data_IF_993896593801
#
_entry.id   IF_993896593801
#
_cell.length_a   1.000
_cell.length_b   1.000
_cell.length_c   1.000
_cell.angle_alpha   90.00
_cell.angle_beta   90.00
_cell.angle_gamma   90.00
#
_symmetry.space_group_name_H-M   'P 1'
#
loop_
_entity.id
_entity.type
_entity.pdbx_description
1 polymer ?
#
# COMPACT_ATOMS: atom_id res chain seq x y z
N UNK A 1 7.53 22.78 42.69
CA UNK A 1 6.53 23.52 41.39
C UNK A 1 6.29 25.15 41.68
N UNK A 2 5.91 25.42 43.43
CA UNK A 2 5.63 26.60 43.63
C UNK A 2 7.02 27.47 43.66
N UNK A 3 7.82 27.48 44.08
CA UNK A 3 8.81 28.03 43.81
C UNK A 3 9.46 28.52 42.03
N UNK A 4 9.98 27.28 41.42
CA UNK A 4 10.41 27.49 40.50
C UNK A 4 9.41 27.73 39.24
N UNK A 5 8.31 27.58 39.04
CA UNK A 5 7.42 27.66 38.16
C UNK A 5 6.35 29.29 38.56
N UNK A 6 5.46 29.06 39.57
CA UNK A 6 4.67 30.15 40.21
C UNK A 6 5.76 31.39 40.59
N UNK A 7 6.75 31.04 41.12
CA UNK A 7 7.78 32.03 41.82
C UNK A 7 8.15 32.83 41.24
N UNK A 8 8.15 32.59 39.54
CA UNK A 8 9.18 33.26 38.66
C UNK A 8 8.61 34.89 38.76
N UNK A 9 7.53 35.09 39.59
CA UNK A 9 6.55 36.20 39.16
C UNK A 9 5.82 36.46 40.51
N UNK A 10 5.95 37.70 41.22
CA UNK A 10 5.02 37.68 42.69
C UNK A 10 3.75 37.55 41.70
N UNK A 11 3.11 38.12 40.91
CA UNK A 11 1.62 37.88 40.56
C UNK A 11 1.26 36.61 39.99
N UNK A 12 2.31 35.38 39.93
CA UNK A 12 1.73 33.58 39.60
C UNK A 12 2.00 33.37 40.85
N UNK A 13 2.94 33.92 41.39
CA UNK A 13 3.29 33.13 43.05
C UNK A 13 2.19 33.83 44.32
N UNK A 14 1.39 34.97 43.74
CA UNK A 14 0.44 35.02 44.60
C UNK A 14 -0.91 34.36 44.40
N UNK A 15 -1.50 34.34 42.79
CA UNK A 15 -2.20 33.23 42.06
C UNK A 15 -2.39 32.07 43.37
N UNK A 16 -1.35 31.78 43.69
CA UNK A 16 -1.43 30.51 44.62
C UNK A 16 -0.99 30.78 46.04
N UNK A 17 -1.13 31.55 46.43
CA UNK A 17 -0.17 31.62 47.87
C UNK A 17 -1.38 30.83 48.69
N UNK A 18 -2.27 30.61 48.69
CA UNK A 18 -3.84 29.87 49.35
C UNK A 18 -3.89 28.77 49.41
N UNK A 19 -2.94 28.11 48.41
CA UNK A 19 -3.08 26.57 48.12
C UNK A 19 -2.03 25.75 48.50
N UNK A 20 -2.25 24.56 49.36
CA UNK A 20 -0.22 23.90 49.99
C UNK A 20 0.23 23.02 48.66
N UNK A 21 0.79 22.84 49.06
CA UNK A 21 2.07 22.09 47.59
C UNK A 21 1.65 21.16 47.33
N UNK A 22 0.63 20.19 47.95
CA UNK A 22 0.12 19.07 47.51
C UNK A 22 -1.54 19.46 46.47
N UNK A 23 -1.71 20.42 46.61
CA UNK A 23 -2.89 20.93 46.00
C UNK A 23 -2.09 21.68 44.40
N UNK A 24 -1.40 22.44 44.39
CA UNK A 24 -0.56 22.82 43.08
C UNK A 24 0.57 21.39 42.57
N UNK A 25 0.61 20.04 43.26
CA UNK A 25 0.99 19.32 42.81
C UNK A 25 -0.12 18.56 42.19
N UNK A 26 -1.09 18.43 42.54
CA UNK A 26 -2.32 18.00 42.20
C UNK A 26 -3.17 18.56 40.79
N UNK A 27 -2.25 19.97 40.35
CA UNK A 27 -2.71 20.51 39.03
C UNK A 27 -2.55 19.88 37.91
N UNK A 28 -3.39 19.16 37.53
CA UNK A 28 -3.28 18.06 36.39
C UNK A 28 -3.11 19.04 34.46
N UNK A 29 -2.44 18.14 33.87
CA UNK A 29 -2.42 18.40 32.73
C UNK A 29 -3.89 18.33 31.95
N UNK A 30 -3.65 19.01 30.58
CA UNK A 30 -5.46 19.12 30.02
C UNK A 30 -5.64 17.74 29.16
N UNK A 31 -4.88 17.08 29.06
CA UNK A 31 -4.86 15.56 28.51
C UNK A 31 -5.13 14.33 29.74
N UNK A 32 -5.33 14.96 31.00
CA UNK A 32 -5.87 13.87 32.06
C UNK A 32 -6.93 14.35 32.18
N UNK A 33 -7.89 15.25 31.48
CA UNK A 33 -9.07 15.77 31.94
C UNK A 33 -9.99 15.71 31.34
N UNK A 34 -10.21 14.50 31.74
CA UNK A 34 -11.81 13.74 30.35
C UNK A 34 -12.41 15.13 30.20
N UNK A 35 -12.71 15.86 30.90
CA UNK A 35 -13.66 17.12 30.23
C UNK A 35 -13.15 17.96 29.16
N UNK A 36 -11.68 18.31 29.01
CA UNK A 36 -11.03 19.15 28.29
C UNK A 36 -10.29 18.12 26.87
N UNK A 37 -10.73 16.95 27.22
CA UNK A 37 -10.44 15.51 25.78
C UNK A 37 -11.61 15.81 25.09
N UNK A 38 -12.73 15.82 26.16
CA UNK A 38 -14.34 15.72 25.66
C UNK A 38 -14.60 16.70 24.35
N UNK A 39 -14.08 18.12 25.35
CA UNK A 39 -14.50 19.12 24.69
C UNK A 39 -13.35 19.43 23.35
N UNK A 40 -12.40 18.75 23.14
CA UNK A 40 -11.30 19.18 22.07
C UNK A 40 -12.02 17.93 21.14
N UNK A 41 -12.42 16.38 21.09
CA UNK A 41 -12.87 15.57 20.44
C UNK A 41 -14.47 16.23 19.65
N UNK A 42 -15.49 16.91 20.49
CA UNK A 42 -16.30 17.52 20.07
C UNK A 42 -16.40 18.53 19.39
N UNK A 43 -15.48 19.60 19.71
CA UNK A 43 -14.92 20.49 18.83
C UNK A 43 -14.42 19.84 17.01
N UNK A 44 -13.60 18.71 17.78
CA UNK A 44 -13.33 18.71 16.03
C UNK A 44 -14.19 18.11 15.48
N UNK A 45 -15.02 16.95 15.77
CA UNK A 45 -16.04 16.09 14.92
C UNK A 45 -16.93 17.16 14.54
N UNK A 46 -17.59 18.13 15.34
CA UNK A 46 -18.67 19.39 14.80
C UNK A 46 -17.98 20.76 13.35
N UNK A 47 -16.51 20.72 13.54
CA UNK A 47 -15.62 21.51 12.77
C UNK A 47 -16.01 21.17 11.20
N UNK A 48 -16.28 21.70 10.15
CA UNK A 48 -16.21 21.16 8.88
C UNK A 48 -15.04 21.99 8.13
N UNK A 49 -14.51 21.87 7.13
CA UNK A 49 -14.00 22.42 6.16
C UNK A 49 -12.07 21.96 6.14
N UNK A 50 -11.81 21.50 6.70
CA UNK A 50 -10.20 21.31 7.35
C UNK A 50 -10.04 20.08 7.99
N UNK A 51 -8.84 19.24 8.10
CA UNK A 51 -8.56 18.42 9.07
C UNK A 51 -7.88 19.31 10.72
N UNK A 52 -8.54 18.37 11.76
CA UNK A 52 -8.02 18.41 12.68
C UNK A 52 -7.03 17.75 13.65
N UNK A 53 -5.87 18.78 14.85
CA UNK A 53 -5.16 18.11 15.36
C UNK A 53 -5.29 18.48 16.85
N UNK A 54 -5.43 17.30 17.66
CA UNK A 54 -5.77 17.55 18.98
C UNK A 54 -4.53 17.10 19.73
N UNK A 55 -3.74 18.43 20.32
CA UNK A 55 -2.31 18.15 20.76
C UNK A 55 -2.55 17.86 22.33
N UNK A 56 -2.91 16.75 22.60
CA UNK A 56 -2.56 16.00 24.23
C UNK A 56 -1.78 16.64 25.03
N UNK A 57 -1.90 17.66 26.04
CA UNK A 57 -0.75 17.48 26.84
C UNK A 57 -0.51 16.42 28.02
N UNK A 58 0.03 15.84 27.83
CA UNK A 58 0.26 14.01 29.17
C UNK A 58 1.35 14.21 30.00
N UNK A 59 1.44 13.08 30.89
CA UNK A 59 2.83 13.68 31.47
C UNK A 59 3.18 11.37 31.13
N UNK A 60 4.47 11.16 30.81
CA UNK A 60 4.79 9.95 30.47
C UNK A 60 4.68 9.53 31.66
N UNK A 61 3.89 7.77 31.35
CA UNK A 61 4.13 7.11 32.50
C UNK A 61 3.20 7.72 34.07
N UNK A 62 2.29 8.26 33.66
CA UNK A 62 1.59 8.71 34.19
C UNK A 62 0.76 7.88 35.62
N UNK A 63 0.41 8.13 36.63
CA UNK A 63 0.09 7.04 37.81
C UNK A 63 0.84 6.11 37.92
N UNK A 64 2.26 5.60 37.56
CA UNK A 64 3.06 4.25 37.34
C UNK A 64 4.06 5.11 38.49
N UNK A 65 4.01 6.07 39.24
CA UNK A 65 4.76 6.28 40.69
C UNK A 65 6.15 6.79 40.34
N UNK A 66 6.98 7.39 41.23
CA UNK A 66 8.03 8.25 40.99
C UNK A 66 9.27 7.61 40.12
N UNK A 67 9.07 6.46 40.23
CA UNK A 67 10.31 5.58 39.40
C UNK A 67 9.95 6.39 37.95
N UNK A 68 9.01 5.98 37.31
CA UNK A 68 8.37 6.01 35.87
C UNK A 68 8.21 7.73 35.54
N UNK A 69 7.16 8.20 36.16
CA UNK A 69 6.39 9.04 36.20
C UNK A 69 7.72 10.60 35.94
N UNK A 70 7.19 11.02 34.23
CA UNK A 70 8.37 12.09 34.22
C UNK A 70 9.96 11.90 34.27
N UNK A 71 9.83 10.40 33.93
CA UNK A 71 11.42 10.34 33.69
C UNK A 71 11.84 10.25 32.71
N UNK A 72 12.90 10.34 31.96
CA UNK A 72 13.37 9.90 30.82
C UNK A 72 14.54 8.39 31.33
N UNK A 73 13.86 7.38 31.76
CA UNK A 73 14.51 6.75 32.07
C UNK A 73 14.59 5.51 30.53
N UNK A 74 15.98 4.82 30.57
CA UNK A 74 15.94 4.23 29.62
C UNK A 74 14.78 3.09 29.10
N UNK A 75 14.80 2.86 27.72
CA UNK A 75 13.84 1.58 27.48
C UNK A 75 14.29 0.12 27.95
N UNK A 76 15.04 0.19 28.83
CA UNK A 76 15.67 -1.00 29.50
C UNK A 76 14.89 -0.58 30.58
N UNK A 77 14.31 -0.50 30.96
CA UNK A 77 13.62 -0.77 32.12
C UNK A 77 12.15 -1.45 32.26
N UNK A 78 12.40 -2.71 31.80
CA UNK A 78 11.27 -3.63 31.41
C UNK A 78 10.15 -3.91 32.15
N UNK A 79 10.25 -4.02 33.84
CA UNK A 79 9.54 -4.33 34.35
C UNK A 79 9.59 -3.46 35.28
N UNK A 80 8.44 -3.15 36.15
CA UNK A 80 7.57 -2.88 37.78
C UNK A 80 8.43 -3.53 38.39
N UNK A 81 8.70 -3.08 39.79
CA UNK A 81 9.53 -3.90 40.77
C UNK A 81 7.43 -4.26 41.63
N UNK A 82 7.85 -4.83 42.56
CA UNK A 82 6.73 -5.15 43.23
C UNK A 82 6.22 -3.98 44.16
N UNK A 83 6.88 -3.04 44.47
CA UNK A 83 6.38 -2.02 45.10
C UNK A 83 5.78 -1.36 44.11
N UNK A 84 6.25 -0.84 42.72
CA UNK A 84 5.86 -0.27 41.88
C UNK A 84 4.41 -0.50 41.45
N UNK A 85 4.26 -2.20 41.68
CA UNK A 85 2.97 -2.86 41.46
C UNK A 85 2.04 -3.26 42.17
N UNK A 86 2.19 -2.62 43.54
CA UNK A 86 1.40 -2.53 44.58
C UNK A 86 0.75 -1.31 44.63
N UNK A 87 1.45 0.01 43.84
CA UNK A 87 1.27 1.22 44.28
C UNK A 87 0.35 1.48 43.08
N UNK A 88 0.52 0.83 41.50
CA UNK A 88 -0.27 0.74 40.86
C UNK A 88 -1.52 0.46 40.72
N UNK A 89 -1.88 -1.08 41.17
CA UNK A 89 -2.90 -1.57 41.79
C UNK A 89 -3.46 -0.64 42.87
N UNK A 90 -3.16 0.04 44.04
CA UNK A 90 -3.95 0.97 45.05
C UNK A 90 -4.20 1.92 43.86
N UNK A 91 -3.15 2.73 43.25
CA UNK A 91 -3.48 4.06 41.97
C UNK A 91 -5.61 3.60 41.51
N UNK A 92 -4.79 2.29 41.11
CA UNK A 92 -6.18 1.85 39.99
C UNK A 92 -7.87 1.33 41.30
N UNK A 93 -7.16 1.46 42.28
CA UNK A 93 -8.11 0.63 43.43
C UNK A 93 -8.55 -0.75 43.12
N UNK A 94 -7.46 -1.46 42.66
CA UNK A 94 -8.12 -2.93 42.25
C UNK A 94 -7.55 -3.45 43.54
N UNK A 95 -8.76 -4.77 43.66
CA UNK A 95 -9.21 -5.35 45.09
C UNK A 95 -7.99 -6.85 44.86
N UNK A 96 -6.61 -6.80 44.43
CA UNK A 96 -6.05 -8.19 44.13
C UNK A 96 -5.17 -7.30 45.39
N UNK A 97 -5.01 -8.82 46.56
CA UNK A 97 -4.11 -8.41 47.80
C UNK A 97 -2.22 -8.35 47.30
N UNK A 98 -1.78 -8.25 48.50
CA UNK A 98 -0.46 -8.21 48.32
C UNK A 98 0.67 -9.19 48.20
N UNK A 99 -0.09 -10.35 49.03
CA UNK A 99 0.22 -11.77 48.71
C UNK A 99 -0.15 -12.27 47.65
N UNK A 100 -1.07 -11.99 46.88
CA UNK A 100 -1.19 -12.52 45.25
C UNK A 100 0.05 -11.76 44.30
N UNK A 101 0.51 -10.67 44.62
CA UNK A 101 1.28 -9.60 44.17
C UNK A 101 2.72 -10.17 44.42
N UNK A 102 3.15 -10.88 45.47
CA UNK A 102 4.51 -11.37 46.19
C UNK A 102 4.55 -12.78 45.97
N UNK A 103 3.69 -13.98 45.35
CA UNK A 103 3.61 -15.16 45.05
C UNK A 103 4.03 -14.78 43.98
N UNK A 104 3.77 -13.94 43.15
CA UNK A 104 4.65 -13.99 41.50
C UNK A 104 4.54 -12.55 40.54
N UNK A 105 5.48 -11.90 41.30
CA UNK A 105 6.07 -10.62 40.98
C UNK A 105 6.13 -10.61 39.44
N UNK A 106 6.34 -11.62 38.23
CA UNK A 106 6.83 -11.51 37.14
C UNK A 106 5.38 -11.69 36.47
N UNK A 107 4.29 -12.43 36.92
CA UNK A 107 3.42 -12.21 36.41
C UNK A 107 1.96 -12.56 37.40
N UNK A 108 1.78 -10.82 37.68
CA UNK A 108 0.14 -10.23 38.26
C UNK A 108 -0.97 -10.87 37.80
N UNK A 109 -1.54 -11.20 38.97
CA UNK A 109 -2.91 -11.78 38.07
C UNK A 109 -3.89 -10.81 37.25
N UNK A 110 -4.79 -10.84 36.30
CA UNK A 110 -5.24 -10.38 35.86
C UNK A 110 -6.88 -10.34 36.68
N UNK A 111 -7.16 -8.87 36.53
CA UNK A 111 -8.37 -8.65 37.03
C UNK A 111 -10.22 -8.27 36.47
N UNK A 112 -10.84 -9.22 36.56
CA UNK A 112 -12.07 -9.00 35.99
C UNK A 112 -12.85 -8.85 37.28
N UNK A 113 -13.77 -7.69 36.91
CA UNK A 113 -15.02 -7.43 38.31
C UNK A 113 -16.23 -8.16 38.29
N UNK A 114 -16.37 -8.74 37.23
CA UNK A 114 -17.50 -9.65 36.81
C UNK A 114 -18.32 -8.94 35.90
N UNK A 115 -19.20 -9.74 35.30
CA UNK A 115 -20.12 -8.88 34.01
C UNK A 115 -21.31 -8.15 34.58
N UNK A 116 -21.32 -8.47 35.84
CA UNK A 116 -22.47 -7.90 36.58
C UNK A 116 -21.94 -6.45 36.86
N UNK A 117 -20.53 -6.13 37.02
CA UNK A 117 -20.10 -4.55 37.69
C UNK A 117 -20.80 -3.72 37.22
N UNK A 118 -21.20 -2.64 37.94
CA UNK A 118 -21.57 -1.33 37.04
C UNK A 118 -20.83 -0.91 36.08
N UNK A 119 -19.12 -0.79 35.95
CA UNK A 119 -18.39 -1.05 35.24
C UNK A 119 -18.26 -1.26 34.08
N UNK A 120 -18.30 -2.58 34.34
CA UNK A 120 -18.62 -3.35 32.90
C UNK A 120 -19.50 -3.65 31.63
N UNK A 121 -21.01 -2.96 33.00
CA UNK A 121 -22.39 -2.79 31.83
C UNK A 121 -22.45 -1.54 31.59
N UNK A 122 -21.95 -0.34 32.03
CA UNK A 122 -21.40 1.32 31.28
C UNK A 122 -20.87 0.84 30.26
N UNK A 123 -19.51 0.07 30.48
CA UNK A 123 -18.67 0.16 29.09
C UNK A 123 -19.71 -0.53 27.98
N UNK A 124 -19.99 -1.34 28.13
CA UNK A 124 -20.71 -2.39 27.41
C UNK A 124 -22.01 -1.50 26.71
N UNK A 125 -22.47 -1.11 27.51
CA UNK A 125 -23.69 0.39 26.90
C UNK A 125 -23.03 1.24 26.13
N UNK A 126 -21.81 1.83 26.35
CA UNK A 126 -21.43 2.66 25.41
C UNK A 126 -20.53 2.38 24.28
N UNK A 127 -20.33 0.69 24.59
CA UNK A 127 -19.88 0.24 23.14
C UNK A 127 -20.82 -0.10 22.00
N UNK A 128 -22.13 -0.51 22.58
CA UNK A 128 -23.07 -0.93 22.18
C UNK A 128 -23.99 0.62 21.67
N UNK A 129 -24.05 1.07 22.05
CA UNK A 129 -24.39 2.80 21.43
C UNK A 129 -23.35 3.50 20.65
N UNK A 130 -22.25 2.81 20.33
CA UNK A 130 -21.45 3.38 19.13
C UNK A 130 -21.28 2.00 18.70
N UNK A 131 -22.11 1.14 17.97
CA UNK A 131 -22.00 0.36 17.30
C UNK A 131 -21.07 -1.51 17.31
N UNK A 132 -20.98 -1.82 18.33
CA UNK A 132 -19.92 -2.32 18.62
C UNK A 132 -18.86 -2.19 19.28
N UNK A 133 -18.22 -3.51 19.41
CA UNK A 133 -16.29 -3.11 19.36
C UNK A 133 -15.42 -2.58 18.54
N UNK A 134 -14.50 -1.99 19.16
CA UNK A 134 -13.41 -1.95 18.38
C UNK A 134 -11.31 -1.74 18.65
N UNK A 135 -10.79 -2.32 18.00
CA UNK A 135 -10.87 -2.33 16.36
C UNK A 135 -11.48 -3.89 16.03
N UNK A 136 -11.65 -3.71 14.71
CA UNK A 136 -12.41 -5.26 14.44
C UNK A 136 -11.97 -5.08 12.85
N UNK A 137 -11.76 -6.16 12.33
CA UNK A 137 -11.51 -6.51 10.34
C UNK A 137 -12.39 -7.21 10.20
N UNK A 138 -13.10 -6.72 9.06
CA UNK A 138 -13.72 -7.52 8.01
C UNK A 138 -13.60 -8.28 7.25
N UNK A 139 -14.12 -9.45 7.04
CA UNK A 139 -13.56 -10.19 5.78
C UNK A 139 -14.83 -10.76 4.34
N UNK A 140 -15.82 -9.99 4.61
CA UNK A 140 -17.20 -10.13 4.24
C UNK A 140 -16.93 -8.84 3.13
N UNK A 141 -17.29 -8.71 2.24
CA UNK A 141 -17.65 -7.99 0.90
C UNK A 141 -18.66 -7.59 0.72
N UNK A 142 -19.14 -6.71 -0.63
CA UNK A 142 -20.07 -7.18 -1.56
C UNK A 142 -19.42 -8.00 -2.46
N UNK A 143 -20.34 -8.89 -3.41
CA UNK A 143 -19.74 -9.72 -4.42
C UNK A 143 -19.19 -8.28 -5.33
N UNK A 144 -18.23 -8.77 -6.12
CA UNK A 144 -17.00 -8.09 -7.36
C UNK A 144 -17.45 -9.03 -8.71
N UNK A 145 -17.94 -8.82 -9.81
CA UNK A 145 -17.72 -9.48 -10.93
C UNK A 145 -16.43 -9.21 -11.80
N UNK A 146 -16.42 -10.24 -11.89
CA UNK A 146 -14.80 -10.17 -12.92
C UNK A 146 -14.71 -10.02 -14.33
N UNK A 147 -14.08 -9.43 -14.84
CA UNK A 147 -14.08 -9.28 -16.86
C UNK A 147 -14.16 -10.46 -16.81
N UNK A 148 -15.16 -10.32 -18.33
CA UNK A 148 -14.92 -11.54 -18.83
C UNK A 148 -13.82 -11.11 -20.22
N UNK A 149 -13.36 -12.65 -20.77
CA UNK A 149 -12.05 -12.65 -21.66
C UNK A 149 -12.01 -11.84 -22.87
N UNK A 150 -13.69 -11.15 -23.33
CA UNK A 150 -13.61 -10.22 -24.12
C UNK A 150 -12.80 -8.43 -23.84
N UNK A 151 -12.91 -8.70 -22.24
CA UNK A 151 -11.89 -7.29 -22.13
C UNK A 151 -10.43 -7.13 -21.92
N UNK A 152 -9.71 -8.33 -21.75
CA UNK A 152 -8.31 -9.05 -22.41
C UNK A 152 -8.36 -9.07 -23.19
N UNK A 153 -8.72 -9.18 -24.74
CA UNK A 153 -8.83 -9.60 -26.19
C UNK A 153 -7.40 -7.92 -26.52
N UNK A 154 -7.65 -6.89 -26.64
CA UNK A 154 -6.57 -6.13 -26.71
C UNK A 154 -5.11 -6.15 -26.63
N UNK A 155 -5.09 -6.99 -25.76
CA UNK A 155 -3.52 -7.36 -24.77
C UNK A 155 -3.04 -8.44 -26.24
N UNK A 156 -3.95 -9.63 -26.70
CA UNK A 156 -3.36 -10.53 -27.67
C UNK A 156 -3.59 -10.15 -29.22
N UNK A 157 -3.81 -9.18 -29.04
CA UNK A 157 -3.95 -8.65 -31.16
C UNK A 157 -2.57 -8.60 -31.46
N UNK A 158 -1.20 -8.15 -30.37
CA UNK A 158 -0.37 -7.32 -30.55
C UNK A 158 -0.55 -6.34 -31.40
N UNK A 159 0.75 -5.55 -31.82
CA UNK A 159 1.06 -3.89 -32.76
C UNK A 159 0.87 -4.18 -33.81
N UNK A 160 0.45 -5.13 -34.87
CA UNK A 160 0.47 -4.89 -36.23
C UNK A 160 2.05 -4.85 -36.75
N UNK A 161 1.97 -3.54 -37.80
CA UNK A 161 3.47 -3.07 -38.08
C UNK A 161 4.02 -1.73 -37.36
N UNK A 162 2.93 -1.72 -36.39
CA UNK A 162 3.59 -0.53 -35.63
C UNK A 162 4.26 -0.70 -34.38
N UNK A 163 5.30 0.02 -34.11
CA UNK A 163 5.88 -0.75 -32.95
C UNK A 163 5.29 0.15 -31.46
N UNK A 164 5.32 -0.34 -30.60
CA UNK A 164 4.55 0.01 -29.09
C UNK A 164 5.51 -0.45 -28.04
N UNK A 165 5.32 -0.03 -27.85
CA UNK A 165 6.17 -0.14 -25.51
C UNK A 165 5.10 -0.71 -24.67
N UNK A 166 5.72 -1.74 -23.78
CA UNK A 166 4.97 -2.30 -23.10
C UNK A 166 4.38 -1.66 -22.57
N UNK A 167 4.49 -0.77 -21.86
CA UNK A 167 3.78 0.75 -21.20
C UNK A 167 2.42 0.55 -22.03
N UNK A 168 2.46 0.94 -23.43
CA UNK A 168 1.15 0.98 -24.31
C UNK A 168 0.25 0.17 -24.47
N UNK A 169 0.88 -1.11 -24.37
CA UNK A 169 0.06 -2.53 -24.28
C UNK A 169 -0.70 -2.48 -22.75
N UNK A 170 -0.29 -2.03 -21.90
CA UNK A 170 -0.76 -2.17 -20.17
C UNK A 170 -1.92 -1.26 -20.27
N UNK A 171 -1.74 -0.04 -20.55
CA UNK A 171 -2.26 0.84 -21.21
C UNK A 171 -3.70 0.79 -21.60
N UNK A 172 -3.60 0.07 -22.59
CA UNK A 172 -4.61 -0.36 -23.85
C UNK A 172 -5.31 -1.25 -23.24
N UNK A 173 -4.73 -2.47 -22.30
CA UNK A 173 -5.62 -2.93 -21.29
C UNK A 173 -6.81 -2.41 -20.63
N UNK A 174 -5.74 -1.47 -19.62
CA UNK A 174 -6.58 -0.87 -18.59
C UNK A 174 -7.84 -0.26 -19.12
N UNK A 175 -7.48 0.53 -20.33
CA UNK A 175 -8.87 1.22 -21.24
C UNK A 175 -10.06 0.53 -20.50
N UNK A 176 -9.72 -0.90 -21.15
CA UNK A 176 -10.93 -1.98 -21.85
C UNK A 176 -11.46 -2.15 -20.24
N UNK A 177 -10.59 -2.70 -19.60
CA UNK A 177 -10.47 -3.06 -18.22
C UNK A 177 -11.74 -2.07 -17.46
N UNK A 178 -11.11 -0.80 -17.71
CA UNK A 178 -12.06 0.33 -17.23
C UNK A 178 -13.13 0.79 -17.41
N UNK A 179 -13.73 0.10 -18.43
CA UNK A 179 -15.04 -0.17 -19.40
C UNK A 179 -15.51 -1.26 -19.58
N UNK A 180 -15.28 -1.84 -18.80
CA UNK A 180 -16.09 -3.14 -18.62
C UNK A 180 -17.07 -2.57 -17.49
N UNK A 181 -18.80 -2.45 -17.76
CA UNK A 181 -19.75 -2.24 -17.33
C UNK A 181 -19.77 -2.59 -15.86
N UNK A 182 -19.64 -3.76 -15.46
CA UNK A 182 -19.75 -4.57 -14.12
C UNK A 182 -18.10 -4.00 -12.91
N UNK A 183 -17.31 -4.18 -14.01
CA UNK A 183 -15.79 -3.77 -13.21
C UNK A 183 -15.66 -2.94 -12.84
N UNK A 184 -15.17 -1.78 -14.39
CA UNK A 184 -14.66 -0.61 -14.35
C UNK A 184 -14.62 0.30 -13.24
N UNK A 185 -15.98 0.71 -12.70
CA UNK A 185 -15.59 0.90 -11.37
C UNK A 185 -14.93 0.40 -10.10
N UNK A 186 -14.61 -0.57 -10.20
CA UNK A 186 -13.97 -0.90 -9.45
C UNK A 186 -12.58 -0.77 -9.03
N UNK A 187 -12.14 -0.44 -10.18
CA UNK A 187 -10.74 0.09 -11.37
C UNK A 187 -10.49 1.19 -10.26
N UNK A 188 -9.20 1.84 -9.18
CA UNK A 188 -8.66 3.02 -8.95
C UNK A 188 -7.55 3.37 -9.48
N UNK A 189 -7.02 3.76 -10.43
CA UNK A 189 -5.65 3.82 -11.39
C UNK A 189 -4.85 5.39 -10.49
N UNK A 190 -3.87 4.97 -10.31
CA UNK A 190 -3.03 5.98 -8.79
C UNK A 190 -2.15 6.39 -9.74
N UNK A 191 -1.60 7.56 -10.40
CA UNK A 191 -0.70 8.57 -10.52
C UNK A 191 -0.11 9.54 -10.32
N UNK A 192 1.37 9.78 -9.28
CA UNK A 192 1.76 10.70 -9.38
C UNK A 192 2.49 11.40 -10.01
N UNK A 193 1.76 11.93 -10.31
CA UNK A 193 1.88 13.51 -11.83
C UNK A 193 2.14 13.04 -13.20
N UNK A 194 3.15 12.19 -13.27
CA UNK A 194 3.79 11.98 -14.26
C UNK A 194 2.85 11.13 -15.52
N UNK A 195 1.36 11.35 -15.98
CA UNK A 195 0.18 10.87 -16.60
C UNK A 195 0.58 10.35 -18.46
N UNK A 196 1.43 11.65 -18.88
CA UNK A 196 1.89 11.55 -19.83
C UNK A 196 2.91 10.50 -20.38
N UNK A 197 4.12 10.46 -19.65
CA UNK A 197 5.08 9.85 -19.40
C UNK A 197 4.86 8.14 -19.55
N UNK A 198 3.51 7.91 -18.95
CA UNK A 198 2.86 6.27 -19.45
C UNK A 198 1.81 6.42 -20.15
N UNK A 199 1.84 7.48 -20.91
CA UNK A 199 0.24 7.56 -21.58
C UNK A 199 -1.17 7.59 -21.34
N UNK A 200 -1.35 7.31 -19.66
CA UNK A 200 -2.23 7.60 -18.41
C UNK A 200 -3.19 8.81 -18.80
N UNK A 201 -2.46 9.78 -19.97
CA UNK A 201 -3.53 10.87 -20.40
C UNK A 201 -4.87 10.79 -21.20
N UNK A 202 -4.34 9.55 -22.11
CA UNK A 202 -5.51 8.64 -22.69
C UNK A 202 -7.07 8.65 -21.75
N UNK A 203 -6.92 8.50 -20.23
CA UNK A 203 -7.65 8.47 -19.48
C UNK A 203 -8.43 9.87 -18.83
N UNK A 204 -7.49 10.72 -19.04
CA UNK A 204 -8.25 12.03 -18.94
C UNK A 204 -9.79 12.23 -19.36
N UNK A 205 -9.98 12.54 -20.59
CA UNK A 205 -11.72 12.81 -21.00
C UNK A 205 -12.36 12.02 -20.57
N UNK A 206 -12.31 10.67 -20.46
CA UNK A 206 -13.49 9.88 -19.78
C UNK A 206 -13.66 9.51 -18.41
N UNK A 207 -12.18 9.39 -17.68
CA UNK A 207 -12.38 8.93 -16.40
C UNK A 207 -11.85 10.33 -15.57
N UNK A 208 -11.52 11.14 -15.93
CA UNK A 208 -11.21 12.70 -15.56
C UNK A 208 -9.93 11.88 -13.99
N UNK A 209 -9.45 12.98 -13.44
CA UNK A 209 -9.31 13.50 -12.07
C UNK A 209 -9.87 13.73 -11.09
N UNK A 210 -10.07 13.24 -9.86
CA UNK A 210 -10.77 13.27 -9.07
C UNK A 210 -10.10 14.63 -8.18
N UNK A 211 -10.78 15.27 -8.35
CA UNK A 211 -11.17 16.60 -7.65
C UNK A 211 -12.48 17.14 -6.75
N UNK A 212 -12.93 17.21 -5.29
CA UNK A 212 -13.79 17.23 -4.55
C UNK A 212 -14.32 18.53 -5.09
N UNK A 213 -13.45 19.65 -5.32
CA UNK A 213 -14.41 21.13 -5.91
C UNK A 213 -13.83 20.96 -7.17
N UNK A 214 -13.96 19.81 -7.81
CA UNK A 214 -13.92 20.15 -9.80
C UNK A 214 -12.51 21.01 -10.30
N UNK A 215 -12.96 21.24 -11.06
CA UNK A 215 -11.95 22.47 -12.16
C UNK A 215 -12.24 23.66 -12.23
N UNK A 216 -11.46 24.72 -10.85
CA UNK A 216 -11.82 25.73 -10.86
C UNK A 216 -10.77 26.77 -11.87
N UNK A 217 -10.33 26.45 -13.04
CA UNK A 217 -9.33 26.84 -13.47
C UNK A 217 -8.99 26.47 -14.80
N UNK A 218 -8.32 27.38 -15.52
CA UNK A 218 -8.10 26.92 -16.94
C UNK A 218 -7.35 25.90 -17.35
N UNK A 219 -7.27 24.63 -17.65
CA UNK A 219 -5.70 23.87 -17.34
C UNK A 219 -4.85 24.25 -18.94
N UNK A 220 -3.48 24.14 -18.23
CA UNK A 220 -2.67 24.65 -19.30
C UNK A 220 -2.05 23.66 -20.62
N UNK A 221 -2.79 22.20 -20.63
CA UNK A 221 -2.97 21.69 -21.69
C UNK A 221 -4.21 21.76 -22.65
N UNK A 222 -5.09 22.86 -22.07
CA UNK A 222 -6.19 23.08 -22.73
C UNK A 222 -6.68 23.23 -24.26
N UNK A 223 -5.17 22.86 -24.86
CA UNK A 223 -5.39 23.14 -26.52
C UNK A 223 -4.95 21.88 -27.05
N UNK A 224 -4.36 21.05 -26.18
CA UNK A 224 -4.64 19.40 -26.48
C UNK A 224 -5.71 18.72 -26.67
N UNK A 225 -5.31 17.46 -27.72
CA UNK A 225 -6.80 16.71 -27.18
C UNK A 225 -7.20 15.78 -26.49
N UNK A 226 -5.79 15.19 -25.84
CA UNK A 226 -6.02 14.95 -24.23
C UNK A 226 -5.93 15.72 -22.90
N UNK A 227 -6.31 16.92 -23.07
CA UNK A 227 -6.33 18.10 -21.97
C UNK A 227 -6.97 17.22 -20.78
N UNK A 228 -6.15 17.68 -19.73
CA UNK A 228 -6.52 17.35 -18.14
C UNK A 228 -7.74 17.83 -17.66
N UNK A 229 -9.18 16.83 -17.19
CA UNK A 229 -9.91 17.38 -16.48
C UNK A 229 -10.27 16.67 -15.49
N UNK A 230 -10.50 17.78 -14.31
CA UNK A 230 -10.98 17.33 -13.24
C UNK A 230 -12.66 17.32 -12.25
N UNK A 231 -12.98 16.60 -12.22
CA UNK A 231 -14.20 16.33 -11.09
C UNK A 231 -14.79 15.91 -10.07
N UNK A 232 -15.58 16.14 -9.49
CA UNK A 232 -15.94 14.91 -8.16
C UNK A 232 -16.35 13.73 -8.24
N UNK A 233 -16.69 13.50 -9.59
CA UNK A 233 -17.12 11.95 -9.77
C UNK A 233 -15.76 11.77 -10.88
N UNK A 234 -14.43 12.08 -10.71
CA UNK A 234 -13.85 11.44 -11.69
C UNK A 234 -12.78 10.30 -10.98
N UNK A 235 -12.32 9.50 -11.32
CA UNK A 235 -11.99 8.35 -10.94
C UNK A 235 -9.93 8.02 -11.11
N UNK A 236 -9.51 8.74 -11.82
CA UNK A 236 -7.74 9.15 -11.34
C UNK A 236 -7.57 9.67 -10.23
N UNK A 237 -6.42 8.85 -9.47
CA UNK A 237 -6.25 9.75 -7.97
C UNK A 237 -4.82 10.21 -8.29
N UNK A 238 -4.68 11.41 -8.29
CA UNK A 238 -3.37 12.02 -8.97
C UNK A 238 -2.90 13.12 -7.38
N UNK A 239 -2.37 12.52 -6.76
CA UNK A 239 -1.51 12.93 -5.69
C UNK A 239 -0.31 13.78 -5.62
N UNK A 240 0.17 14.19 -7.54
CA UNK A 240 1.17 15.06 -7.44
C UNK A 240 2.22 14.35 -7.09
N UNK A 241 3.55 14.91 -7.40
CA UNK A 241 5.09 14.40 -7.13
C UNK A 241 4.84 14.04 -5.12
N UNK A 242 4.82 12.76 -5.39
CA UNK A 242 4.50 11.84 -3.39
C UNK A 242 4.30 10.60 -4.29
N UNK A 243 5.10 9.74 -4.03
CA UNK A 243 5.22 8.57 -3.89
C UNK A 243 4.94 7.56 -2.70
N UNK A 244 4.97 8.41 -2.10
CA UNK A 244 4.39 7.80 -0.26
C UNK A 244 2.77 7.69 -0.04
N UNK A 245 2.39 9.26 -1.06
CA UNK A 245 1.00 9.52 -0.67
C UNK A 245 0.25 8.30 -1.62
N UNK A 246 0.66 8.61 -2.79
CA UNK A 246 0.21 7.00 -3.95
C UNK A 246 0.16 5.33 -3.38
N UNK A 247 0.99 5.70 -2.48
CA UNK A 247 1.33 3.95 -1.88
C UNK A 247 0.24 4.38 -0.69
N UNK A 248 -0.02 5.11 -0.09
CA UNK A 248 -1.01 5.52 0.92
C UNK A 248 -2.47 5.40 0.28
N UNK A 249 -2.86 5.57 -0.98
CA UNK A 249 -3.99 5.87 -1.58
C UNK A 249 -4.33 4.34 -1.92
N UNK A 250 -3.03 3.53 -2.35
CA UNK A 250 -3.05 2.30 -3.24
C UNK A 250 -3.58 1.55 -2.06
N UNK A 251 -3.02 1.55 -0.32
CA UNK A 251 -3.19 0.93 0.60
C UNK A 251 -4.90 1.22 1.22
N UNK A 252 -4.92 2.30 1.21
CA UNK A 252 -6.66 2.52 0.91
C UNK A 252 -7.68 1.97 0.35
N UNK A 253 -7.32 1.74 -1.06
CA UNK A 253 -8.15 1.34 -1.85
C UNK A 253 -7.77 0.16 -1.60
N UNK A 254 -6.81 -0.66 -1.83
CA UNK A 254 -6.35 -2.68 -1.86
C UNK A 254 -7.31 -3.42 -0.19
N UNK A 255 -7.41 -2.27 0.46
CA UNK A 255 -8.07 -2.86 1.61
C UNK A 255 -9.31 -1.88 1.40
N UNK A 256 -9.98 -1.85 0.97
CA UNK A 256 -11.58 -1.30 1.05
C UNK A 256 -12.23 -2.67 0.97
N UNK A 257 -12.49 -3.84 0.46
CA UNK A 257 -12.62 -4.64 0.78
C UNK A 257 -13.47 -5.31 2.12
N UNK A 258 -11.98 -5.10 3.04
CA UNK A 258 -12.71 -4.99 4.44
C UNK A 258 -12.64 -3.82 5.18
N UNK A 259 -11.97 -2.76 5.02
CA UNK A 259 -12.57 -1.32 5.47
C UNK A 259 -13.59 -0.85 5.44
N UNK A 260 -14.38 -0.72 4.42
CA UNK A 260 -15.42 -0.35 3.79
C UNK A 260 -16.73 -1.44 3.21
N UNK A 261 -16.13 -2.98 3.06
CA UNK A 261 -16.46 -3.61 2.74
C UNK A 261 -17.34 -3.91 1.27
N UNK A 262 -16.21 -2.84 0.36
CA UNK A 262 -16.34 -2.66 -1.07
C UNK A 262 -14.84 -2.97 -1.71
N UNK A 263 -15.25 -3.83 -2.77
CA UNK A 263 -13.60 -4.11 -3.36
C UNK A 263 -13.26 -2.95 -4.01
N UNK A 264 -12.26 -2.76 -3.84
CA UNK A 264 -11.31 -1.54 -5.07
C UNK A 264 -10.34 -2.41 -5.73
N UNK A 265 -10.05 -2.09 -6.87
CA UNK A 265 -8.58 -2.77 -7.74
C UNK A 265 -7.97 -1.32 -7.86
N UNK A 266 -6.95 -1.23 -6.48
CA UNK A 266 -6.13 -0.11 -7.54
C UNK A 266 -4.73 -0.61 -8.36
N UNK A 267 -4.69 0.60 -9.09
CA UNK A 267 -3.50 0.34 -9.96
C UNK A 267 -2.57 2.07 -10.03
N UNK A 268 -1.29 1.13 -9.67
CA UNK A 268 -0.10 2.32 -9.39
C UNK A 268 0.33 2.30 -10.19
N UNK A 269 0.58 3.32 -11.12
CA UNK A 269 1.71 3.48 -11.95
C UNK A 269 2.80 4.74 -12.11
N UNK A 270 3.91 4.67 -11.74
CA UNK A 270 5.14 5.29 -11.17
C UNK A 270 6.48 4.85 -12.18
N UNK A 271 7.27 5.32 -12.39
CA UNK A 271 8.62 5.24 -12.71
C UNK A 271 9.10 4.29 -11.69
N UNK A 272 9.57 2.98 -12.18
CA UNK A 272 9.88 2.06 -11.35
C UNK A 272 10.95 2.04 -10.02
N UNK A 273 12.03 2.93 -10.52
CA UNK A 273 12.74 3.37 -9.54
C UNK A 273 12.18 3.97 -8.46
N UNK A 274 11.46 4.88 -8.32
CA UNK A 274 11.02 5.60 -7.18
C UNK A 274 9.45 4.42 -6.42
N UNK A 275 9.33 3.55 -7.00
CA UNK A 275 8.06 2.00 -6.30
C UNK A 275 9.64 1.68 -4.93
N UNK A 276 9.87 0.53 -5.05
CA UNK A 276 10.58 -0.50 -3.80
C UNK A 276 11.59 0.55 -3.10
N UNK A 277 12.37 1.39 -3.50
CA UNK A 277 13.59 1.66 -3.18
C UNK A 277 13.24 3.04 -2.41
N UNK A 278 12.29 3.31 -2.76
CA UNK A 278 11.65 5.24 -2.44
C UNK A 278 10.81 4.64 -1.15
N UNK A 279 9.49 3.83 -0.85
CA UNK A 279 8.54 3.34 -0.07
C UNK A 279 8.74 2.23 0.32
N UNK A 280 9.66 1.66 0.19
CA UNK A 280 9.40 0.23 0.24
C UNK A 280 8.74 -0.51 1.72
N UNK A 281 9.04 0.29 3.01
CA UNK A 281 8.53 0.44 4.18
C UNK A 281 6.90 0.61 4.60
N UNK A 282 6.46 1.51 3.32
CA UNK A 282 4.98 1.47 3.12
C UNK A 282 4.26 0.50 2.14
N UNK A 283 5.03 -0.13 1.40
CA UNK A 283 4.72 -1.53 0.55
C UNK A 283 4.68 -2.56 1.48
N UNK A 284 5.81 -2.71 2.77
CA UNK A 284 5.67 -3.31 3.62
C UNK A 284 4.35 -3.21 4.59
N UNK A 285 4.09 -2.37 4.92
CA UNK A 285 3.00 -2.19 6.04
C UNK A 285 1.82 -2.35 4.85
N UNK A 286 1.68 -1.90 3.89
CA UNK A 286 0.53 -2.27 3.07
C UNK A 286 0.38 -3.76 2.56
N UNK A 287 1.51 -4.89 3.08
CA UNK A 287 1.29 -6.05 2.76
C UNK A 287 0.82 -6.92 3.90
N UNK A 288 1.18 -6.11 5.40
CA UNK A 288 0.72 -6.58 6.33
C UNK A 288 -1.15 -6.25 6.88
N UNK A 289 -0.93 -5.13 6.31
CA UNK A 289 -2.65 -4.44 5.87
C UNK A 289 -3.38 -5.51 4.83
N UNK A 290 -2.61 -6.42 4.35
CA UNK A 290 -3.20 -7.31 3.54
C UNK A 290 -4.35 -6.71 2.09
N UNK A 291 -3.66 -5.65 1.88
CA UNK A 291 -3.74 -4.85 0.74
C UNK A 291 -3.96 -5.79 -0.84
N UNK A 292 -4.73 -5.35 -1.46
CA UNK A 292 -4.99 -6.39 -2.95
C UNK A 292 -4.96 -5.25 -4.16
N UNK A 293 -4.12 -5.59 -4.91
CA UNK A 293 -3.85 -4.29 -6.38
C UNK A 293 -3.03 -4.78 -7.19
N UNK A 294 -2.37 -3.77 -8.30
CA UNK A 294 -1.38 -4.12 -8.57
C UNK A 294 -0.31 -2.36 -9.11
N UNK A 295 0.67 -2.67 -8.66
CA UNK A 295 1.86 -1.57 -8.95
C UNK A 295 2.89 -2.36 -9.79
N UNK A 296 2.65 -1.27 -10.63
CA UNK A 296 3.12 -0.89 -12.21
C UNK A 296 4.42 -0.14 -12.12
N UNK A 297 5.55 -0.50 -12.18
CA UNK A 297 6.56 0.14 -12.26
C UNK A 297 6.95 0.67 -13.87
N UNK A 298 6.42 1.40 -14.49
CA UNK A 298 6.57 2.25 -15.70
C UNK A 298 8.20 2.60 -15.65
N UNK A 299 8.36 2.48 -17.24
CA UNK A 299 10.04 3.22 -17.60
C UNK A 299 11.08 2.28 -17.32
N UNK A 300 10.79 1.05 -16.28
CA UNK A 300 11.98 0.10 -16.20
C UNK A 300 13.00 -0.25 -16.73
N UNK A 301 13.92 -0.76 -16.42
CA UNK A 301 15.19 -1.14 -16.89
C UNK A 301 16.64 -0.18 -17.08
N UNK A 302 17.81 -1.22 -16.44
CA UNK A 302 18.75 0.13 -16.83
C UNK A 302 19.05 0.50 -17.75
N UNK A 303 19.07 0.07 -19.10
CA UNK A 303 19.41 0.50 -20.44
C UNK A 303 18.36 1.01 -21.35
N UNK A 304 17.29 1.09 -20.35
CA UNK A 304 15.33 1.68 -21.37
C UNK A 304 15.45 3.05 -21.11
N UNK A 305 16.00 3.47 -19.98
CA UNK A 305 15.45 4.51 -19.83
C UNK A 305 17.05 5.47 -19.55
N UNK A 306 17.94 5.94 -20.29
CA UNK A 306 19.44 5.71 -19.90
C UNK A 306 19.73 7.37 -20.11
N UNK A 307 18.43 8.21 -21.12
CA UNK A 307 18.88 9.55 -20.62
C UNK A 307 18.26 10.30 -19.07
N UNK A 308 17.95 9.37 -18.93
CA UNK A 308 17.28 10.35 -17.63
C UNK A 308 18.34 10.06 -15.81
N UNK A 309 19.26 9.27 -16.82
CA UNK A 309 20.43 8.70 -15.39
C UNK A 309 20.75 8.08 -14.41
N UNK A 310 21.32 8.26 -13.73
CA UNK A 310 21.74 7.16 -12.48
C UNK A 310 20.59 7.05 -11.66
N UNK A 311 19.95 8.05 -11.29
CA UNK A 311 18.72 8.47 -10.39
C UNK A 311 17.52 7.83 -10.89
N UNK A 312 17.18 7.38 -11.78
CA UNK A 312 16.21 6.97 -13.34
C UNK A 312 16.31 5.51 -13.43
N UNK A 313 17.37 5.41 -14.05
CA UNK A 313 17.89 3.94 -14.85
C UNK A 313 17.62 2.64 -13.83
N UNK A 314 16.42 1.79 -13.85
CA UNK A 314 16.36 0.76 -12.93
C UNK A 314 16.71 -0.21 -13.60
N UNK A 315 17.03 -0.95 -12.40
CA UNK A 315 17.79 -2.57 -12.98
C UNK A 315 17.77 -3.07 -11.36
N UNK A 316 17.06 -2.89 -10.48
CA UNK A 316 17.00 -3.78 -9.39
C UNK A 316 15.87 -3.47 -8.47
N UNK A 317 14.76 -2.84 -8.44
CA UNK A 317 13.55 -3.12 -7.71
C UNK A 317 12.80 -4.12 -7.90
N UNK A 318 12.99 -5.30 -8.84
CA UNK A 318 12.84 -6.98 -9.04
C UNK A 318 13.14 -7.35 -7.79
N UNK A 319 14.46 -6.95 -7.40
CA UNK A 319 15.32 -7.30 -6.16
C UNK A 319 14.67 -7.14 -4.68
N UNK A 320 14.18 -5.87 -4.82
CA UNK A 320 14.05 -5.05 -3.54
C UNK A 320 12.77 -5.40 -3.21
N UNK A 321 11.27 -5.78 -4.49
CA UNK A 321 10.31 -6.49 -4.21
C UNK A 321 10.25 -7.69 -3.57
N UNK A 322 11.32 -8.46 -4.37
CA UNK A 322 11.16 -9.77 -3.87
C UNK A 322 11.47 -9.90 -2.12
N UNK A 323 12.07 -9.32 -1.55
CA UNK A 323 11.63 -8.95 -0.16
C UNK A 323 10.79 -9.08 0.62
N UNK A 324 9.51 -8.71 -0.24
CA UNK A 324 8.31 -8.54 0.40
C UNK A 324 7.40 -9.80 0.20
N UNK A 325 6.95 -11.06 1.07
CA UNK A 325 6.19 -12.18 0.81
C UNK A 325 4.93 -11.92 0.06
N UNK A 326 4.11 -11.08 0.15
CA UNK A 326 2.62 -10.51 -0.67
C UNK A 326 3.03 -9.73 -1.98
N UNK A 327 4.14 -9.67 -2.17
CA UNK A 327 4.43 -9.18 -3.54
C UNK A 327 5.04 -10.43 -4.58
N UNK A 328 4.02 -10.23 -5.43
CA UNK A 328 4.23 -11.18 -6.47
C UNK A 328 4.83 -10.40 -8.11
N UNK A 329 6.77 -10.67 -8.52
CA UNK A 329 6.92 -9.96 -9.04
C UNK A 329 7.29 -9.94 -10.67
N UNK A 330 6.72 -9.70 -12.02
CA UNK A 330 6.79 -10.10 -13.33
C UNK A 330 7.48 -9.31 -13.83
N UNK A 331 8.22 -9.62 -14.79
CA UNK A 331 9.07 -8.82 -16.10
C UNK A 331 8.53 -9.14 -17.27
N UNK A 332 7.32 -8.76 -17.45
CA UNK A 332 6.76 -9.22 -18.98
C UNK A 332 7.42 -8.15 -20.27
N UNK A 333 7.75 -9.25 -21.05
CA UNK A 333 8.16 -8.71 -22.61
C UNK A 333 6.85 -8.26 -23.42
N UNK A 334 6.17 -9.03 -23.66
CA UNK A 334 5.02 -8.47 -24.24
C UNK A 334 3.84 -8.28 -23.72
N UNK A 335 2.62 -7.60 -24.70
CA UNK A 335 1.35 -7.53 -24.44
C UNK A 335 0.37 -8.65 -23.61
N UNK A 336 0.77 -9.74 -24.34
CA UNK A 336 -0.64 -11.14 -24.30
C UNK A 336 0.13 -11.05 -23.03
N UNK A 337 1.26 -11.41 -22.57
CA UNK A 337 1.82 -11.86 -21.45
C UNK A 337 1.03 -11.01 -20.06
N UNK A 338 1.58 -9.46 -20.42
CA UNK A 338 0.35 -8.76 -19.45
C UNK A 338 -1.10 -8.80 -19.37
N UNK A 339 -1.60 -9.61 -20.21
CA UNK A 339 -2.99 -9.56 -20.05
C UNK A 339 -3.08 -10.92 -19.44
N UNK A 340 -2.39 -12.06 -19.33
CA UNK A 340 -3.00 -12.80 -19.09
C UNK A 340 -2.41 -12.86 -17.16
N UNK A 341 -0.95 -12.12 -16.97
CA UNK A 341 -0.69 -11.74 -15.75
C UNK A 341 -1.85 -11.11 -14.62
N UNK A 342 -2.24 -10.03 -15.11
CA UNK A 342 -3.59 -8.93 -14.74
C UNK A 342 -4.85 -10.07 -14.70
N UNK A 343 -5.25 -10.99 -15.58
CA UNK A 343 -6.09 -12.21 -15.53
C UNK A 343 -5.82 -12.47 -14.49
N UNK A 344 -4.52 -13.19 -14.51
CA UNK A 344 -4.36 -14.65 -13.03
C UNK A 344 -4.68 -13.47 -11.98
N UNK A 345 -3.77 -12.46 -11.45
CA UNK A 345 -3.78 -11.40 -10.42
C UNK A 345 -5.34 -11.01 -10.02
N UNK A 346 -6.14 -11.04 -11.01
CA UNK A 346 -7.61 -10.38 -10.45
C UNK A 346 -8.17 -11.71 -9.92
N UNK A 347 -8.42 -12.94 -11.09
CA UNK A 347 -8.52 -14.41 -10.46
C UNK A 347 -8.21 -14.85 -9.20
N UNK A 348 -7.21 -14.72 -8.76
CA UNK A 348 -6.13 -15.18 -7.57
C UNK A 348 -7.02 -13.71 -6.15
N UNK A 349 -6.82 -12.55 -6.54
CA UNK A 349 -7.43 -11.13 -5.51
C UNK A 349 -8.67 -11.64 -5.17
N UNK A 350 -9.60 -11.87 -5.96
CA UNK A 350 -10.70 -11.55 -5.98
C UNK A 350 -11.81 -13.00 -6.76
N UNK A 351 -11.49 -13.60 -7.22
CA UNK A 351 -11.90 -14.78 -7.80
C UNK A 351 -12.42 -15.90 -6.81
N UNK A 352 -14.21 -16.34 -7.13
CA UNK A 352 -14.65 -16.90 -5.84
C UNK A 352 -14.11 -18.10 -5.47
N UNK A 353 -13.35 -19.18 -6.14
CA UNK A 353 -12.68 -19.97 -5.46
C UNK A 353 -10.80 -19.95 -5.28
N UNK A 354 -10.63 -19.22 -5.15
CA UNK A 354 -9.12 -18.32 -4.80
C UNK A 354 -9.41 -18.47 -3.15
N UNK A 355 -8.07 -19.40 -2.45
CA UNK A 355 -7.70 -19.50 -1.45
C UNK A 355 -6.72 -18.60 -0.82
N UNK A 356 -5.87 -17.71 -1.86
CA UNK A 356 -4.55 -16.87 -2.06
C UNK A 356 -4.83 -15.85 -2.40
N UNK A 357 -5.74 -14.68 -1.68
CA UNK A 357 -6.26 -13.69 -1.70
C UNK A 357 -5.69 -12.23 -1.57
N UNK A 358 -4.68 -12.00 -0.33
CA UNK A 358 -3.86 -11.06 -0.13
C UNK A 358 -2.64 -10.95 -0.57
N UNK A 359 -2.38 -10.80 -2.18
CA UNK A 359 -1.35 -10.61 -2.73
C UNK A 359 -1.43 -8.79 -3.40
N UNK A 360 -0.23 -8.61 -3.52
CA UNK A 360 -0.29 -7.44 -4.65
C UNK A 360 1.00 -7.81 -6.07
N UNK A 361 0.16 -7.46 -7.02
CA UNK A 361 1.18 -7.89 -8.56
C UNK A 361 2.43 -6.17 -8.37
N UNK A 362 3.17 -6.95 -8.82
CA UNK A 362 4.35 -5.83 -9.13
C UNK A 362 4.69 -6.50 -10.57
N UNK A 363 4.60 -5.58 -11.82
CA UNK A 363 4.99 -5.62 -13.35
C UNK A 363 5.86 -4.41 -13.80
N UNK A 364 6.95 -4.76 -13.77
CA UNK A 364 7.91 -3.80 -14.66
C UNK A 364 7.24 -3.82 -16.53
N UNK A 365 7.15 -2.42 -16.66
CA UNK A 365 7.12 -2.42 -18.09
C UNK A 365 7.86 -0.85 -19.03
N UNK A 366 7.88 -1.04 -19.93
CA UNK A 366 9.00 -0.55 -20.19
C UNK A 366 8.41 0.75 -21.51
N UNK A 367 9.18 1.46 -21.58
CA UNK A 367 8.72 2.28 -22.59
C UNK A 367 10.02 2.32 -24.46
N UNK A 368 10.64 1.59 -24.08
CA UNK A 368 10.93 1.34 -25.45
C UNK A 368 9.88 1.14 -26.15
N UNK A 369 10.08 1.03 -27.48
CA UNK A 369 9.04 0.40 -28.79
C UNK A 369 9.34 -0.45 -29.56
N UNK A 370 8.99 -1.71 -29.27
CA UNK A 370 8.88 -3.03 -30.29
C UNK A 370 7.69 -3.52 -30.75
N UNK A 371 8.04 -4.08 -32.00
CA UNK A 371 6.89 -5.10 -32.58
C UNK A 371 6.61 -5.92 -31.45
N UNK A 372 4.92 -5.36 -31.14
CA UNK A 372 4.59 -6.88 -30.18
C UNK A 372 3.65 -7.75 -31.06
N UNK A 373 4.38 -8.85 -30.89
CA UNK A 373 3.44 -9.97 -31.16
C UNK A 373 2.26 -10.00 -30.82
N UNK A 374 1.62 -10.86 -31.83
CA UNK A 374 0.19 -11.23 -31.49
C UNK A 374 0.60 -12.48 -30.69
N UNK A 375 -0.70 -13.41 -29.65
CA UNK A 375 -0.81 -14.02 -29.21
C UNK A 375 -0.07 -15.37 -29.88
N UNK A 376 0.97 -16.62 -29.40
CA UNK A 376 0.54 -17.10 -30.16
C UNK A 376 -0.25 -18.67 -29.73
N UNK A 377 -1.06 -19.18 -30.58
CA UNK A 377 -1.58 -20.03 -30.62
C UNK A 377 -1.64 -21.37 -29.45
N UNK A 378 -0.24 -22.02 -29.27
CA UNK A 378 -0.58 -23.28 -28.72
C UNK A 378 1.06 -22.03 -27.51
N UNK A 379 0.45 -20.83 -26.59
CA UNK A 379 0.93 -20.57 -25.91
C UNK A 379 1.42 -21.49 -24.55
N UNK A 380 2.24 -22.01 -23.56
CA UNK A 380 1.41 -22.26 -22.26
C UNK A 380 1.79 -21.38 -21.10
N UNK A 381 0.22 -21.10 -20.98
CA UNK A 381 -0.46 -19.99 -19.73
C UNK A 381 0.28 -20.40 -18.83
N UNK A 382 0.51 -21.70 -18.53
CA UNK A 382 0.75 -22.11 -17.32
C UNK A 382 1.85 -21.97 -16.92
N UNK A 383 3.14 -22.25 -17.62
CA UNK A 383 4.25 -21.98 -17.76
C UNK A 383 4.63 -19.92 -17.94
N UNK A 384 3.74 -19.43 -17.93
CA UNK A 384 3.64 -18.30 -18.67
C UNK A 384 3.36 -17.92 -16.89
N UNK A 385 1.99 -18.07 -15.96
CA UNK A 385 2.10 -17.40 -14.93
C UNK A 385 2.79 -17.96 -13.92
N UNK A 386 3.21 -19.24 -14.12
CA UNK A 386 4.72 -19.98 -13.11
C UNK A 386 6.01 -19.33 -12.90
N UNK A 387 6.25 -18.91 -14.35
CA UNK A 387 7.50 -17.41 -14.59
C UNK A 387 8.25 -18.11 -15.63
N UNK A 388 7.92 -19.12 -16.51
CA UNK A 388 9.01 -19.49 -17.44
C UNK A 388 8.21 -19.71 -18.41
N UNK A 389 8.63 -19.64 -20.06
CA UNK A 389 7.42 -20.63 -20.89
C UNK A 389 9.06 -20.43 -22.37
N UNK A 390 8.79 -21.61 -23.26
CA UNK A 390 9.32 -21.86 -24.03
C UNK A 390 8.53 -20.87 -25.64
N UNK A 391 9.41 -19.90 -25.89
CA UNK A 391 8.95 -18.86 -27.08
C UNK A 391 9.77 -19.03 -28.09
N UNK A 392 10.24 -19.24 -28.38
CA UNK A 392 11.33 -19.38 -29.67
C UNK A 392 12.12 -21.33 -29.87
N UNK A 393 11.42 -22.02 -30.03
CA UNK A 393 12.17 -23.55 -30.31
C UNK A 393 13.49 -23.49 -31.14
N UNK A 394 14.76 -23.89 -31.08
CA UNK A 394 15.37 -24.29 -31.78
C UNK A 394 15.54 -24.43 -33.21
N UNK A 395 15.71 -23.81 -34.37
CA UNK A 395 15.54 -24.08 -35.51
C UNK A 395 16.74 -25.36 -36.36
N UNK A 396 17.50 -25.33 -36.51
CA UNK A 396 18.44 -25.61 -36.61
C UNK A 396 18.97 -26.93 -35.70
N UNK A 397 19.85 -28.23 -36.08
CA UNK A 397 20.51 -29.23 -35.43
C UNK A 397 21.67 -28.07 -35.51
N UNK A 398 22.48 -29.24 -34.39
CA UNK A 398 23.84 -28.40 -33.66
C UNK A 398 24.04 -28.11 -32.05
N UNK A 399 25.16 -28.32 -31.85
CA UNK A 399 25.48 -27.82 -30.54
C UNK A 399 23.71 -27.49 -29.77
N UNK A 400 23.77 -27.54 -28.49
CA UNK A 400 22.40 -27.49 -27.97
C UNK A 400 22.90 -25.92 -27.02
N UNK A 401 22.00 -25.13 -26.89
CA UNK A 401 22.05 -24.27 -25.79
C UNK A 401 20.82 -24.04 -25.51
N UNK A 402 20.71 -22.94 -24.70
CA UNK A 402 19.32 -22.07 -23.85
C UNK A 402 19.28 -20.60 -23.24
N UNK A 403 19.01 -20.14 -24.34
CA UNK A 403 19.04 -18.47 -23.93
C UNK A 403 17.50 -18.03 -23.30
N UNK A 404 17.70 -17.59 -21.79
CA UNK A 404 16.43 -17.12 -20.89
C UNK A 404 16.73 -15.57 -20.52
N UNK A 405 15.41 -15.00 -21.21
CA UNK A 405 15.07 -13.57 -21.09
C UNK A 405 14.57 -13.01 -20.47
N UNK A 406 14.31 -11.74 -20.18
CA UNK A 406 12.76 -11.57 -19.49
C UNK A 406 12.78 -9.91 -20.11
N UNK A 407 11.38 -9.28 -19.83
CA UNK A 407 11.43 -7.76 -20.26
C UNK A 407 11.65 -7.43 -21.49
N UNK A 408 12.31 -5.91 -21.32
CA UNK A 408 13.19 -6.02 -22.77
C UNK A 408 13.98 -6.33 -23.89
N UNK A 409 14.35 -7.27 -23.03
CA UNK A 409 15.58 -8.38 -23.07
C UNK A 409 15.39 -9.80 -24.34
N UNK A 410 13.80 -10.04 -24.37
CA UNK A 410 13.40 -10.71 -24.96
C UNK A 410 13.83 -10.86 -26.41
N UNK A 411 13.63 -9.75 -27.28
CA UNK A 411 13.54 -9.18 -28.41
C UNK A 411 15.16 -9.57 -28.53
N UNK A 412 16.05 -9.24 -27.95
CA UNK A 412 17.75 -9.50 -28.39
C UNK A 412 18.17 -10.86 -27.86
N UNK A 413 17.49 -11.43 -27.13
CA UNK A 413 17.26 -13.09 -26.86
C UNK A 413 17.01 -13.53 -28.63
N UNK A 414 16.08 -13.07 -28.71
CA UNK A 414 15.88 -13.98 -30.35
C UNK A 414 16.58 -13.29 -31.61
N UNK A 415 17.13 -12.63 -31.30
CA UNK A 415 17.99 -11.80 -32.27
C UNK A 415 19.38 -13.04 -31.97
N UNK A 416 19.58 -12.80 -30.56
CA UNK A 416 20.79 -13.49 -30.38
C UNK A 416 21.03 -15.12 -31.01
N UNK A 417 19.72 -15.39 -30.75
CA UNK A 417 19.33 -17.40 -31.16
C UNK A 417 19.71 -17.09 -32.69
N UNK A 418 19.09 -16.33 -33.25
CA UNK A 418 19.45 -16.53 -35.32
C UNK A 418 20.96 -15.84 -35.26
N UNK A 419 21.33 -15.15 -34.63
CA UNK A 419 22.88 -15.08 -34.90
C UNK A 419 23.76 -16.16 -34.49
N UNK A 420 23.61 -17.13 -33.23
CA UNK A 420 23.57 -18.54 -33.10
C UNK A 420 23.43 -19.55 -33.45
N UNK A 421 22.74 -19.26 -34.64
CA UNK A 421 22.04 -20.36 -35.84
C UNK A 421 22.94 -20.22 -37.05
N UNK A 422 22.83 -19.20 -37.59
CA UNK A 422 23.14 -18.26 -38.74
C UNK A 422 24.67 -18.39 -38.98
N UNK A 423 25.26 -17.90 -37.85
CA UNK A 423 27.03 -17.62 -38.21
C UNK A 423 27.75 -18.63 -37.17
N UNK A 424 27.33 -19.48 -36.48
CA UNK A 424 28.05 -20.16 -35.63
C UNK A 424 27.36 -21.41 -35.24
N UNK A 425 26.67 -21.73 -36.46
CA UNK A 425 25.63 -23.35 -36.30
C UNK A 425 25.36 -24.39 -35.13
N UNK A 426 25.07 -23.12 -33.90
CA UNK A 426 24.49 -23.36 -32.60
C UNK A 426 23.11 -23.25 -32.54
N UNK A 427 22.76 -24.55 -32.08
CA UNK A 427 20.96 -24.60 -31.95
C UNK A 427 20.68 -24.13 -30.80
N UNK A 428 19.98 -23.04 -30.71
CA UNK A 428 19.49 -22.34 -29.54
C UNK A 428 17.86 -21.96 -29.10
N UNK A 429 17.29 -23.02 -28.35
CA UNK A 429 16.34 -22.24 -27.72
C UNK A 429 16.02 -21.35 -26.76
N UNK A 430 14.69 -20.45 -27.64
CA UNK A 430 14.68 -19.13 -26.45
C UNK A 430 13.45 -19.06 -25.32
N UNK A 431 13.77 -18.52 -24.19
CA UNK A 431 12.68 -18.69 -23.38
C UNK A 431 12.53 -17.68 -22.85
N UNK A 432 10.96 -16.92 -22.66
CA UNK A 432 10.52 -16.15 -21.58
C UNK A 432 10.48 -15.66 -20.52
N UNK A 433 11.59 -15.34 -19.86
CA UNK A 433 11.20 -15.71 -18.17
C UNK A 433 10.20 -14.33 -18.07
N UNK A 434 9.22 -14.75 -17.76
CA UNK A 434 7.76 -13.35 -17.01
C UNK A 434 8.07 -13.32 -15.82
N UNK A 435 8.98 -13.96 -14.86
CA UNK A 435 9.08 -14.32 -13.33
C UNK A 435 10.35 -15.02 -12.80
N UNK A 436 11.28 -14.31 -12.77
CA UNK A 436 12.50 -15.06 -12.34
C UNK A 436 12.35 -15.08 -10.64
N UNK A 437 11.22 -14.31 -9.94
CA UNK A 437 11.26 -14.40 -8.05
C UNK A 437 10.09 -15.32 -8.03
N UNK A 438 9.41 -15.44 -9.08
CA UNK A 438 8.55 -16.58 -8.53
C UNK A 438 8.77 -18.27 -8.55
N UNK A 439 9.89 -18.12 -9.99
CA UNK A 439 10.65 -19.64 -10.28
C UNK A 439 11.74 -19.66 -8.69
N UNK A 440 12.21 -18.73 -8.72
CA UNK A 440 12.91 -18.53 -7.29
C UNK A 440 12.24 -19.39 -5.62
N UNK A 441 10.89 -18.84 -5.91
CA UNK A 441 10.21 -19.11 -4.48
C UNK A 441 9.49 -20.62 -4.59
N UNK A 442 9.10 -20.95 -6.37
CA UNK A 442 8.89 -22.47 -6.19
C UNK A 442 10.45 -23.36 -5.82
#
# INVERSE_FOLDING_TARGET
VREHFFGKTPQTKDLVADLTDDQIWNLKRGGHDYRKVYAAYKAATEFKGKPTVILAHTVKGYGLGPHFEGRNATHQMKKLTLDDLKKFRDHLRIPITDEQLEKDSYRPPYYHPGNDAPEIKYMMERRAALGGSVPERRSKHSEITLPDAKSYEVAKRGSGKQQAATTMAFVRLLKDLMRDKNFGKHIAPIIPDEARTFGMDAFFPTAKIYNPKGQNYLSVDRDLVLAYKESPAGQLIHPGINEAGAVAAFTAAGTAYATHGVPLVPVYVFYSMFGFQRTGDAFWAAADQMTRGFIIGATAGRTTLTGEGLQHADGHSPLLASTNPAVLTYDPAYGYEIGHIIRSGLERMYGPDSTDKNLMYYLTVYNEPIVQPAEPENLDIEGLIKGIYLLAPAKIDGPRTQILASGVSVPWAIEAQRILADDWNVSADVWSVTSWNELRRD
#
